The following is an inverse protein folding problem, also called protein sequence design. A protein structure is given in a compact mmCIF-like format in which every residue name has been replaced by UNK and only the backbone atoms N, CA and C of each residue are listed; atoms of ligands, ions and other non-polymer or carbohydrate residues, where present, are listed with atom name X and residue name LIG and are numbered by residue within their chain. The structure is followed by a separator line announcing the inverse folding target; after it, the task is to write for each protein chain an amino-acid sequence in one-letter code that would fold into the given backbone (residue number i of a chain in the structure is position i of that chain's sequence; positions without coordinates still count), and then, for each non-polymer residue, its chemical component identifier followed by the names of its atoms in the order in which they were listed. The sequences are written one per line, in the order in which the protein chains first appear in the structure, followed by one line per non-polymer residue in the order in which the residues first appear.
data_IF_460683217641
#
_entry.id   IF_460683217641
#
_cell.length_a   1.000
_cell.length_b   1.000
_cell.length_c   1.000
_cell.angle_alpha   90.00
_cell.angle_beta   90.00
_cell.angle_gamma   90.00
#
_symmetry.space_group_name_H-M   'P 1'
#
loop_
_entity.id
_entity.type
_entity.pdbx_description
1 polymer ?
#
# COMPACT_ATOMS: atom_id res chain seq x y z
N UNK A 1 -1.44 -46.67 -1.10
CA UNK A 1 -0.97 -45.71 -0.13
C UNK A 1 -1.47 -44.49 -0.65
N UNK A 2 -2.40 -44.27 1.38
CA UNK A 2 -3.45 -43.17 0.72
C UNK A 2 -2.61 -41.89 1.16
N UNK A 3 -2.53 -40.49 -0.08
CA UNK A 3 -1.87 -39.63 -0.07
C UNK A 3 -3.27 -39.01 1.13
N UNK A 4 -2.42 -38.37 2.75
CA UNK A 4 -2.85 -37.27 3.66
C UNK A 4 -3.08 -36.68 3.07
N UNK A 5 -4.28 -35.79 2.48
CA UNK A 5 -5.15 -34.76 1.88
C UNK A 5 -4.21 -33.57 3.24
N UNK A 6 -2.98 -33.31 2.56
CA UNK A 6 -2.06 -31.94 3.59
C UNK A 6 -3.51 -30.86 3.74
N UNK A 7 -3.35 -30.69 5.00
CA UNK A 7 -3.96 -29.81 5.44
C UNK A 7 -3.90 -28.21 5.80
N UNK A 8 -3.91 -27.16 4.51
CA UNK A 8 -3.47 -26.29 4.85
C UNK A 8 -4.27 -24.99 4.98
N UNK A 9 -4.99 -25.11 5.82
CA UNK A 9 -5.81 -23.89 6.27
C UNK A 9 -5.18 -23.29 7.32
N UNK A 10 -4.05 -24.23 8.08
CA UNK A 10 -3.73 -22.64 9.27
C UNK A 10 -2.20 -22.41 8.76
N UNK A 11 -1.31 -22.69 7.29
CA UNK A 11 -0.22 -21.95 6.39
C UNK A 11 -1.61 -20.45 5.71
N UNK A 12 -2.67 -21.11 5.27
CA UNK A 12 -3.39 -19.72 4.63
C UNK A 12 -3.86 -19.20 5.44
N UNK A 13 -4.39 -19.57 6.67
CA UNK A 13 -4.57 -18.25 8.09
C UNK A 13 -3.61 -17.39 8.40
N UNK A 14 -2.49 -17.94 8.71
CA UNK A 14 -1.21 -17.35 8.54
C UNK A 14 -0.81 -16.10 7.44
N UNK A 15 -0.73 -16.69 6.28
CA UNK A 15 -0.89 -15.43 5.11
C UNK A 15 -1.48 -14.46 5.36
N UNK A 16 -3.14 -14.86 6.09
CA UNK A 16 -4.23 -14.01 6.09
C UNK A 16 -3.60 -12.52 6.81
N UNK A 17 -3.01 -13.74 8.05
CA UNK A 17 -2.23 -12.36 9.12
C UNK A 17 -1.37 -11.58 8.59
N UNK A 18 -0.58 -12.32 8.19
CA UNK A 18 0.74 -11.59 7.52
C UNK A 18 0.14 -10.44 6.51
N UNK A 19 -0.99 -10.66 5.63
CA UNK A 19 -1.36 -9.26 4.67
C UNK A 19 -2.14 -8.46 5.96
N UNK A 20 -2.73 -8.57 6.61
CA UNK A 20 -3.20 -7.69 7.95
C UNK A 20 -2.44 -6.50 8.63
N UNK A 21 -1.00 -7.62 9.25
CA UNK A 21 -0.38 -7.15 9.79
C UNK A 21 0.51 -6.08 8.38
N UNK A 22 1.06 -6.44 7.40
CA UNK A 22 1.61 -5.39 6.92
C UNK A 22 0.83 -4.15 6.41
N UNK A 23 -0.29 -3.94 6.17
CA UNK A 23 -1.26 -3.04 6.02
C UNK A 23 -1.53 -2.54 7.55
N UNK A 24 -1.40 -2.77 8.91
CA UNK A 24 -1.14 -2.65 10.09
C UNK A 24 -0.33 -1.40 9.79
N UNK A 25 1.12 -1.60 9.37
CA UNK A 25 2.29 -1.10 9.91
C UNK A 25 2.39 0.44 8.70
N UNK A 26 1.78 -0.32 7.34
CA UNK A 26 1.92 0.39 6.71
C UNK A 26 0.53 1.71 6.92
N UNK A 27 -0.53 1.25 7.48
CA UNK A 27 -1.17 2.17 7.56
C UNK A 27 -0.65 3.35 8.97
N UNK A 28 -0.18 3.18 9.45
CA UNK A 28 0.80 4.26 10.71
C UNK A 28 1.00 4.87 10.17
N UNK A 29 1.85 5.11 9.15
CA UNK A 29 2.18 6.14 8.24
C UNK A 29 1.80 7.71 8.06
N UNK A 30 0.20 7.42 7.82
CA UNK A 30 -0.66 8.41 8.09
C UNK A 30 -1.11 9.35 9.10
N UNK A 31 -0.66 8.46 10.11
CA UNK A 31 -1.17 9.59 11.63
C UNK A 31 0.22 9.94 11.69
N UNK A 32 0.94 9.26 11.60
CA UNK A 32 2.52 9.62 12.05
C UNK A 32 3.24 10.73 11.05
N UNK A 33 2.72 10.79 9.86
CA UNK A 33 2.94 11.97 9.04
C UNK A 33 2.34 13.72 9.20
N UNK A 34 1.34 13.44 10.04
CA UNK A 34 0.78 14.75 10.86
C UNK A 34 1.23 14.95 11.65
N UNK A 35 1.75 14.32 12.61
CA UNK A 35 2.52 14.18 14.20
C UNK A 35 3.67 14.95 13.14
N UNK A 36 4.68 14.74 12.33
CA UNK A 36 5.99 15.17 11.79
C UNK A 36 5.52 16.41 10.96
N UNK A 37 4.35 16.79 10.29
CA UNK A 37 3.53 18.49 10.06
C UNK A 37 3.86 18.73 11.52
N UNK A 38 3.56 18.63 12.13
CA UNK A 38 2.95 19.72 13.34
C UNK A 38 4.23 19.78 14.28
N UNK A 39 5.36 18.84 14.66
CA UNK A 39 6.56 18.90 15.05
C UNK A 39 7.81 19.29 13.99
N UNK A 40 7.90 19.05 13.19
CA UNK A 40 8.78 20.19 13.16
C UNK A 40 8.25 21.01 12.04
N UNK A 41 7.14 21.40 12.10
CA UNK A 41 6.39 22.33 11.00
C UNK A 41 7.49 22.44 9.90
N UNK A 42 6.94 21.28 9.35
CA UNK A 42 7.72 20.36 8.24
C UNK A 42 6.62 20.42 6.76
N UNK A 43 7.01 21.10 5.72
CA UNK A 43 6.47 21.08 4.47
C UNK A 43 5.52 19.95 3.99
N UNK A 44 4.69 20.41 3.13
CA UNK A 44 4.01 18.86 3.00
C UNK A 44 4.82 17.80 2.31
N UNK A 45 5.32 17.99 1.77
CA UNK A 45 6.22 17.10 1.03
C UNK A 45 7.31 16.28 1.98
N UNK A 46 7.51 16.87 3.05
CA UNK A 46 8.49 16.30 4.30
C UNK A 46 7.39 15.62 4.64
N UNK A 47 6.75 15.71 5.01
CA UNK A 47 5.51 14.38 5.78
C UNK A 47 5.22 13.66 5.30
N UNK A 48 5.55 13.13 3.58
CA UNK A 48 5.26 12.09 2.78
C UNK A 48 6.53 11.42 3.13
N UNK A 49 7.70 11.93 3.86
CA UNK A 49 9.04 11.05 3.72
C UNK A 49 9.05 9.74 4.32
N UNK A 50 8.29 9.41 5.14
CA UNK A 50 7.87 8.63 6.28
C UNK A 50 7.23 7.58 5.20
N UNK A 51 6.41 8.00 4.45
CA UNK A 51 5.72 7.27 3.90
C UNK A 51 6.63 6.65 2.32
N UNK A 52 7.14 7.67 2.09
CA UNK A 52 8.62 7.35 0.92
C UNK A 52 9.51 6.44 1.71
N UNK A 53 9.94 6.60 2.88
CA UNK A 53 11.13 5.80 3.40
C UNK A 53 10.61 4.03 3.53
N UNK A 54 9.32 4.13 3.41
CA UNK A 54 9.15 3.04 3.64
C UNK A 54 9.06 2.09 2.24
N UNK A 55 8.33 2.35 1.28
CA UNK A 55 8.11 2.62 -0.07
C UNK A 55 9.69 2.28 -0.86
N UNK A 56 10.28 3.08 -1.02
CA UNK A 56 11.70 3.29 -1.52
C UNK A 56 12.66 2.17 -0.98
N UNK A 57 11.91 1.36 0.15
CA UNK A 57 12.90 0.21 0.27
C UNK A 57 12.64 -1.18 -0.64
N UNK A 58 11.61 -0.81 -0.74
CA UNK A 58 10.97 -2.06 -1.81
C UNK A 58 11.81 -2.34 -3.57
N UNK A 59 12.71 -0.61 -3.95
CA UNK A 59 13.06 -0.69 -4.72
C UNK A 59 14.70 -1.76 -4.38
N UNK A 60 15.07 -1.46 -3.12
CA UNK A 60 16.13 -2.25 -2.97
C UNK A 60 15.99 -3.42 -2.16
N UNK A 61 15.02 -3.83 -1.74
CA UNK A 61 14.69 -5.49 -1.24
C UNK A 61 13.95 -5.85 -2.23
N UNK A 62 13.62 -5.54 -2.82
CA UNK A 62 12.48 -6.41 -3.93
C UNK A 62 13.42 -7.75 -4.20
N UNK A 63 14.35 -7.39 -5.14
CA UNK A 63 15.29 -8.55 -6.04
C UNK A 63 15.92 -9.18 -4.52
N UNK A 64 16.52 -9.24 -4.17
CA UNK A 64 17.11 -9.46 -2.17
C UNK A 64 16.17 -10.30 -2.02
N UNK A 65 14.54 -10.45 -1.55
CA UNK A 65 13.82 -10.99 -1.29
C UNK A 65 13.21 -12.17 -2.06
N UNK A 66 13.34 -12.16 -3.23
CA UNK A 66 13.17 -13.39 -4.40
C UNK A 66 14.28 -14.14 -4.15
N UNK A 67 15.98 -13.68 -4.18
CA UNK A 67 16.53 -14.55 -3.98
C UNK A 67 16.80 -14.86 -2.44
N UNK A 68 16.05 -14.48 -1.70
CA UNK A 68 15.90 -15.25 0.21
C UNK A 68 14.88 -16.14 -0.54
N UNK A 69 13.72 -15.94 -1.11
CA UNK A 69 12.97 -17.48 -0.92
C UNK A 69 13.71 -18.30 -1.79
N UNK A 70 14.32 -18.21 -2.93
CA UNK A 70 14.65 -19.69 -3.53
C UNK A 70 15.84 -20.05 -2.70
N UNK A 71 16.36 -19.74 -2.45
CA UNK A 71 17.80 -19.62 -1.01
C UNK A 71 17.18 -20.50 0.46
N UNK A 72 16.75 -19.69 0.95
CA UNK A 72 16.64 -19.88 2.60
C UNK A 72 15.06 -20.25 2.46
N UNK A 73 13.76 -20.20 1.61
CA UNK A 73 12.51 -20.70 2.00
C UNK A 73 11.78 -19.59 2.46
N UNK A 74 10.61 -19.69 2.49
CA UNK A 74 9.27 -18.82 2.70
C UNK A 74 9.31 -18.79 4.14
N UNK A 75 9.47 -19.90 4.93
CA UNK A 75 9.53 -19.71 6.35
C UNK A 75 10.32 -18.87 7.06
N UNK A 76 12.01 -19.23 6.39
CA UNK A 76 12.67 -18.56 7.28
C UNK A 76 12.98 -16.86 6.51
N UNK A 77 12.53 -16.53 4.91
CA UNK A 77 11.83 -15.42 4.66
C UNK A 77 11.18 -14.56 5.54
N UNK A 78 9.94 -15.27 5.85
CA UNK A 78 8.72 -14.55 6.71
C UNK A 78 9.47 -14.01 8.06
N UNK A 79 10.40 -15.15 8.87
CA UNK A 79 10.66 -14.80 10.15
C UNK A 79 11.81 -13.67 10.21
N UNK A 80 13.33 -13.75 9.15
CA UNK A 80 13.73 -12.52 9.10
C UNK A 80 12.69 -10.98 8.81
N UNK A 81 11.63 -11.39 7.45
CA UNK A 81 11.07 -9.96 7.48
C UNK A 81 10.10 -9.62 8.65
N UNK A 82 9.99 -10.37 9.49
CA UNK A 82 9.03 -10.54 10.73
C UNK A 82 9.89 -9.73 11.53
N UNK A 83 11.28 -10.16 12.00
CA UNK A 83 12.32 -9.69 13.04
C UNK A 83 12.88 -8.10 12.85
N UNK A 84 12.99 -8.15 11.52
CA UNK A 84 13.78 -6.39 10.88
C UNK A 84 12.55 -5.17 10.90
N UNK A 85 11.15 -6.14 10.53
CA UNK A 85 10.17 -4.94 10.90
C UNK A 85 9.77 -4.52 12.30
N UNK A 86 10.15 -5.55 13.36
CA UNK A 86 10.33 -5.44 14.42
C UNK A 86 10.92 -4.63 15.24
N UNK A 87 12.33 -4.51 14.66
CA UNK A 87 13.52 -3.65 14.70
C UNK A 87 13.19 -2.13 14.27
N UNK A 88 12.48 -2.05 12.89
CA UNK A 88 12.35 -0.85 12.03
C UNK A 88 11.34 0.34 12.97
N UNK A 89 10.50 -0.83 13.66
CA UNK A 89 9.20 -0.09 14.27
C UNK A 89 10.22 0.08 15.56
N UNK A 90 11.02 -0.52 16.53
CA UNK A 90 11.73 -0.68 17.33
C UNK A 90 12.70 1.09 17.37
N UNK A 91 13.10 1.12 16.30
CA UNK A 91 14.17 2.28 15.92
C UNK A 91 12.70 4.10 16.24
N UNK A 92 11.77 3.85 15.54
CA UNK A 92 10.67 4.61 15.06
C UNK A 92 10.36 4.73 16.89
N UNK A 93 9.71 3.46 17.70
CA UNK A 93 9.83 4.07 19.21
C UNK A 93 11.16 4.76 19.74
N UNK A 94 12.41 4.17 19.44
CA UNK A 94 13.03 5.18 20.22
C UNK A 94 13.70 6.46 19.46
N UNK A 95 13.04 6.84 18.65
CA UNK A 95 13.05 8.40 17.97
C UNK A 95 12.44 9.13 18.51
N UNK A 96 10.70 8.85 19.32
CA UNK A 96 10.28 9.22 20.08
C UNK A 96 10.71 9.51 21.70
N UNK A 97 11.60 8.84 21.71
CA UNK A 97 12.42 8.87 23.06
C UNK A 97 12.76 9.77 23.24
N UNK A 98 13.73 10.27 22.05
CA UNK A 98 15.09 11.50 22.56
C UNK A 98 14.11 12.87 22.76
N UNK A 99 15.39 13.25 23.15
CA UNK A 99 15.00 14.87 23.79
C UNK A 99 15.12 15.63 22.13
N UNK A 100 13.97 16.25 22.08
CA UNK A 100 13.72 17.01 20.79
C UNK A 100 14.20 18.09 21.72
N UNK A 101 14.92 19.37 20.40
CA UNK A 101 15.19 20.73 20.62
C UNK A 101 14.48 21.87 19.29
N UNK A 102 13.98 22.50 19.28
CA UNK A 102 13.44 23.22 17.84
C UNK A 102 14.30 23.36 16.91
N UNK A 103 13.76 23.02 15.76
CA UNK A 103 14.87 23.48 14.59
C UNK A 103 15.89 22.14 14.39
N UNK A 104 16.02 21.17 15.41
CA UNK A 104 16.86 19.56 15.18
C UNK A 104 16.08 18.63 14.78
N UNK A 105 16.64 18.21 13.59
CA UNK A 105 16.52 16.77 12.62
C UNK A 105 16.54 15.91 13.02
N UNK A 106 17.70 15.83 14.10
CA UNK A 106 18.37 14.61 14.81
C UNK A 106 16.95 13.20 14.58
N UNK A 107 16.10 13.71 15.30
CA UNK A 107 14.83 12.73 15.93
C UNK A 107 14.30 12.30 14.64
N UNK A 108 13.80 13.07 13.55
CA UNK A 108 13.80 12.94 12.60
C UNK A 108 14.00 11.88 11.52
N UNK A 109 15.48 12.52 11.22
CA UNK A 109 16.18 11.31 10.81
C UNK A 109 15.97 9.85 11.41
N UNK A 110 16.48 9.48 12.50
CA UNK A 110 16.12 8.44 13.11
C UNK A 110 14.91 7.89 12.94
N UNK A 111 13.58 8.42 12.85
CA UNK A 111 12.52 7.96 12.30
C UNK A 111 12.23 8.00 11.00
N UNK A 112 12.81 8.29 10.04
CA UNK A 112 12.91 7.96 8.99
C UNK A 112 13.46 6.72 8.64
N UNK A 113 14.73 6.41 9.53
CA UNK A 113 15.53 5.53 9.04
C UNK A 113 14.75 3.78 9.77
N UNK A 114 14.26 4.11 10.97
CA UNK A 114 12.85 2.93 11.50
C UNK A 114 12.05 2.82 10.56
N UNK A 115 11.35 4.12 9.88
CA UNK A 115 10.32 3.80 8.81
C UNK A 115 11.01 2.75 7.63
N UNK A 116 12.50 3.19 7.10
CA UNK A 116 12.93 2.56 5.59
C UNK A 116 13.59 1.30 6.49
N UNK A 117 13.76 0.72 7.71
CA UNK A 117 13.74 -0.86 7.89
C UNK A 117 12.48 -1.82 7.64
N UNK A 118 11.30 -0.30 8.68
CA UNK A 118 10.16 -1.34 8.39
C UNK A 118 9.93 -1.75 7.04
N UNK A 119 10.75 -0.73 5.98
CA UNK A 119 9.62 -0.83 4.55
C UNK A 119 10.68 -2.45 3.78
N UNK A 120 11.94 -2.56 4.23
CA UNK A 120 12.33 -4.24 4.14
C UNK A 120 11.49 -5.04 4.82
N UNK A 121 10.87 -4.91 5.50
CA UNK A 121 10.18 -6.37 6.20
C UNK A 121 8.80 -6.64 5.28
N UNK A 122 8.08 -5.10 5.25
CA UNK A 122 6.79 -5.35 3.98
C UNK A 122 7.75 -5.74 3.13
N UNK A 123 8.67 -5.74 2.11
CA UNK A 123 8.75 -5.86 0.77
C UNK A 123 8.76 -7.72 0.77
N UNK A 124 9.91 -8.01 1.82
CA UNK A 124 9.76 -9.15 1.93
C UNK A 124 8.56 -10.20 2.35
N UNK A 125 7.84 -9.85 3.17
CA UNK A 125 6.33 -10.14 3.59
C UNK A 125 5.40 -10.47 2.18
N UNK A 126 5.39 -9.29 1.34
CA UNK A 126 4.49 -9.13 -0.07
C UNK A 126 5.33 -10.52 -0.30
N UNK A 127 6.61 -10.32 -0.94
CA UNK A 127 7.27 -11.35 -1.37
C UNK A 127 7.12 -12.74 -1.24
N UNK A 128 6.49 -12.95 0.26
CA UNK A 128 6.55 -14.34 0.63
C UNK A 128 5.10 -14.60 0.55
N UNK A 129 3.81 -13.41 0.73
CA UNK A 129 2.32 -14.07 0.78
C UNK A 129 1.87 -14.58 -0.39
N UNK A 130 1.82 -13.60 -0.87
CA UNK A 130 1.36 -13.62 -2.26
C UNK A 130 1.33 -14.82 -3.15
N UNK A 131 2.90 -15.47 -3.46
CA UNK A 131 3.21 -16.60 -4.34
C UNK A 131 2.82 -17.52 -3.65
N UNK A 132 3.28 -18.07 -2.14
CA UNK A 132 2.76 -18.92 -1.21
C UNK A 132 1.65 -19.29 -1.04
N UNK A 133 0.09 -18.28 -1.38
CA UNK A 133 -1.15 -18.39 -1.35
C UNK A 133 -1.53 -18.95 -2.74
N UNK A 134 -1.11 -18.20 -3.53
CA UNK A 134 -1.69 -18.64 -4.77
C UNK A 134 -1.04 -20.23 -5.06
N UNK A 135 0.04 -20.52 -4.52
CA UNK A 135 0.88 -22.05 -4.95
C UNK A 135 0.01 -23.34 -3.73
N UNK A 136 -0.17 -22.60 -2.89
CA UNK A 136 -1.52 -23.45 -1.96
C UNK A 136 -2.37 -23.32 -2.13
N UNK A 137 -3.29 -22.89 -3.17
CA UNK A 137 -4.42 -22.72 -3.85
C UNK A 137 -4.33 -23.86 -4.51
N UNK A 138 -3.21 -24.22 -5.78
CA UNK A 138 -3.36 -25.04 -6.72
C UNK A 138 -2.81 -24.13 -7.78
N UNK A 139 -2.57 -22.77 -7.59
CA UNK A 139 -2.64 -21.81 -8.64
C UNK A 139 -3.59 -21.24 -9.78
N UNK A 140 -4.01 -20.75 -10.77
CA UNK A 140 -5.28 -20.52 -11.54
C UNK A 140 -6.15 -19.20 -10.85
N UNK A 141 -7.16 -19.65 -10.82
CA UNK A 141 -8.47 -19.25 -11.06
C UNK A 141 -8.74 -19.30 -9.16
N UNK A 142 -8.43 -20.10 -8.50
CA UNK A 142 -8.25 -20.45 -7.36
C UNK A 142 -7.27 -19.91 -6.60
N UNK A 143 -5.88 -19.41 -7.17
CA UNK A 143 -4.77 -19.07 -6.15
C UNK A 143 -5.34 -17.38 -6.65
N UNK A 144 -5.77 -16.86 -7.79
CA UNK A 144 -6.52 -15.41 -7.64
C UNK A 144 -7.12 -14.95 -6.39
N UNK A 145 -8.45 -15.86 -6.61
CA UNK A 145 -9.53 -15.37 -5.60
C UNK A 145 -8.84 -15.52 -3.63
N UNK A 146 -7.46 -16.49 -3.93
CA UNK A 146 -7.47 -16.44 -1.95
C UNK A 146 -6.28 -15.27 -1.94
N UNK A 147 -5.37 -14.36 -2.65
CA UNK A 147 -4.87 -13.47 -3.27
C UNK A 147 -5.74 -12.26 -2.87
N UNK A 148 -6.76 -12.49 -3.69
CA UNK A 148 -7.97 -11.14 -3.35
C UNK A 148 -9.22 -11.09 -2.21
N UNK A 149 -8.65 -12.19 -1.27
CA UNK A 149 -9.12 -12.71 -0.21
C UNK A 149 -8.43 -12.08 0.74
N UNK A 150 -7.10 -12.72 0.94
CA UNK A 150 -5.86 -11.73 1.77
C UNK A 150 -6.39 -10.60 1.14
N UNK A 151 -6.40 -9.96 0.05
CA UNK A 151 -6.11 -8.32 0.14
C UNK A 151 -7.07 -8.13 0.76
N UNK A 152 -8.79 -8.53 0.61
CA UNK A 152 -9.60 -8.01 1.35
C UNK A 152 -9.64 -7.76 3.15
N UNK A 153 -8.89 -8.46 3.56
CA UNK A 153 -8.22 -8.80 4.91
C UNK A 153 -7.05 -7.24 5.01
N UNK A 154 -6.06 -7.36 4.39
CA UNK A 154 -5.26 -5.97 3.99
C UNK A 154 -6.47 -4.68 4.05
N UNK A 155 -7.68 -4.63 3.47
CA UNK A 155 -7.83 -3.30 3.16
C UNK A 155 -9.08 -3.09 4.39
N UNK A 156 -9.16 -4.22 4.98
CA UNK A 156 -10.01 -3.87 6.49
C UNK A 156 -8.75 -3.50 7.58
N UNK A 157 -8.07 -4.32 7.46
CA UNK A 157 -6.84 -3.70 8.26
C UNK A 157 -6.27 -2.22 8.18
N UNK A 158 -6.30 -1.73 7.21
CA UNK A 158 -6.11 -0.64 6.30
C UNK A 158 -7.68 0.66 6.75
N UNK A 159 -8.55 0.56 6.61
CA UNK A 159 -9.58 0.53 7.05
C UNK A 159 -9.77 0.97 8.66
N UNK A 160 -8.83 -0.22 9.37
CA UNK A 160 -9.29 0.02 10.88
C UNK A 160 -7.68 1.10 11.10
N UNK A 161 -6.72 1.14 11.46
CA UNK A 161 -5.69 1.59 11.45
C UNK A 161 -5.71 2.97 11.41
N UNK A 162 -6.13 4.06 10.41
CA UNK A 162 -5.86 5.73 10.53
C UNK A 162 -7.56 6.17 11.76
N UNK A 163 -8.69 5.03 11.40
CA UNK A 163 -9.21 5.46 12.68
C UNK A 163 -8.57 5.08 14.01
N UNK A 164 -7.83 4.57 14.42
CA UNK A 164 -7.58 3.56 15.69
C UNK A 164 -6.32 4.42 15.69
N UNK A 165 -5.78 4.81 14.85
CA UNK A 165 -4.48 6.03 14.87
C UNK A 165 -5.03 7.41 15.42
N UNK A 166 -5.88 7.80 14.64
CA UNK A 166 -6.54 9.11 14.97
C UNK A 166 -7.26 8.94 16.22
N UNK A 167 -7.28 8.11 17.08
CA UNK A 167 -8.45 7.65 18.55
C UNK A 167 -7.11 7.72 19.47
N UNK A 168 -6.19 7.06 19.10
CA UNK A 168 -4.87 7.28 20.62
C UNK A 168 -4.01 7.88 20.25
N UNK A 169 -3.69 9.18 19.68
CA UNK A 169 -3.17 10.16 18.99
C UNK A 169 -3.80 11.69 19.90
N UNK A 170 -5.15 11.21 19.58
CA UNK A 170 -6.17 12.09 19.60
C UNK A 170 -5.68 13.60 18.66
N UNK A 171 -6.23 14.86 19.41
CA UNK A 171 -6.02 15.96 18.54
C UNK A 171 -4.67 16.27 18.59
N UNK A 172 -4.29 16.41 17.17
CA UNK A 172 -2.56 16.66 17.09
C UNK A 172 -2.44 18.40 16.86
N UNK A 173 -1.63 18.93 17.81
CA UNK A 173 -1.35 20.68 17.70
C UNK A 173 0.29 20.15 17.86
N UNK A 174 0.53 21.94 18.21
CA UNK A 174 2.22 21.74 17.97
C UNK A 174 2.88 21.14 19.09
N UNK A 175 2.24 20.97 20.15
CA UNK A 175 2.50 20.27 20.94
C UNK A 175 2.82 19.06 21.12
N UNK A 176 2.11 18.27 20.04
CA UNK A 176 1.77 16.45 19.84
C UNK A 176 3.44 16.23 19.04
N UNK A 177 4.10 15.22 19.70
CA UNK A 177 5.32 14.53 19.60
C UNK A 177 5.27 12.68 19.17
N UNK A 178 6.12 12.86 18.12
CA UNK A 178 6.34 10.97 17.85
C UNK A 178 6.25 10.33 18.99
N UNK A 179 6.36 10.93 20.41
CA UNK A 179 5.86 9.74 21.08
C UNK A 179 4.80 9.53 21.99
N UNK A 180 3.88 10.11 20.96
CA UNK A 180 2.63 10.18 21.23
C UNK A 180 1.83 9.07 20.67
N UNK A 181 2.82 8.94 19.43
CA UNK A 181 2.23 7.46 18.54
C UNK A 181 2.70 6.54 19.46
N UNK A 182 3.28 5.82 20.14
CA UNK A 182 4.08 5.02 21.08
C UNK A 182 3.01 4.01 21.00
N UNK A 183 2.16 4.45 21.72
CA UNK A 183 0.85 3.30 21.68
C UNK A 183 0.41 2.31 21.03
N UNK A 184 0.42 3.01 19.60
CA UNK A 184 0.45 2.21 18.18
C UNK A 184 1.03 1.67 17.39
N UNK A 185 2.39 2.35 17.90
CA UNK A 185 4.15 1.84 17.55
C UNK A 185 4.06 0.77 18.65
N UNK A 186 3.91 0.56 19.80
CA UNK A 186 3.84 -0.53 20.77
C UNK A 186 2.77 -1.47 20.42
N UNK A 187 1.65 -1.62 19.95
CA UNK A 187 0.85 -2.34 19.27
C UNK A 187 1.47 -3.75 17.92
N UNK A 188 2.26 -2.54 17.12
CA UNK A 188 2.76 -3.06 16.02
C UNK A 188 3.68 -3.44 16.31
N UNK A 189 4.53 -3.35 17.39
CA UNK A 189 5.83 -4.35 17.75
C UNK A 189 5.01 -5.44 18.41
N UNK A 190 4.21 -5.40 19.04
CA UNK A 190 3.24 -6.80 19.94
C UNK A 190 3.14 -7.82 18.92
N UNK A 191 2.13 -7.16 17.79
CA UNK A 191 1.52 -7.73 16.09
C UNK A 191 2.55 -8.63 16.18
N UNK A 192 4.24 -8.21 15.61
CA UNK A 192 5.39 -8.49 15.19
C UNK A 192 5.86 -9.49 15.62
N UNK A 193 5.95 -9.25 17.63
CA UNK A 193 6.19 -10.63 18.14
C UNK A 193 5.69 -11.51 17.93
N UNK A 194 4.01 -11.63 18.16
CA UNK A 194 2.92 -12.74 18.41
C UNK A 194 3.62 -13.55 17.09
N UNK A 195 3.31 -12.77 15.93
CA UNK A 195 3.39 -13.91 14.17
C UNK A 195 4.84 -14.15 14.32
N UNK A 196 5.90 -13.89 14.99
CA UNK A 196 7.31 -13.92 14.96
C UNK A 196 6.72 -15.51 15.67
N UNK A 197 6.74 -15.24 17.07
CA UNK A 197 6.24 -16.67 17.70
C UNK A 197 5.80 -17.60 17.15
N UNK A 198 4.67 -17.12 15.91
CA UNK A 198 3.76 -18.20 15.45
C UNK A 198 3.91 -19.17 14.66
N UNK A 199 4.84 -17.93 13.80
CA UNK A 199 5.64 -18.64 12.39
C UNK A 199 6.89 -19.52 13.09
N UNK A 200 7.37 -19.14 13.95
CA UNK A 200 8.24 -19.97 14.04
C UNK A 200 7.84 -21.84 14.49
N UNK A 201 6.76 -21.60 15.41
CA UNK A 201 6.38 -23.22 15.78
C UNK A 201 5.38 -23.91 14.69
N UNK A 202 4.89 -22.75 13.88
CA UNK A 202 4.16 -23.35 12.47
C UNK A 202 5.19 -23.90 11.38
N UNK A 203 4.71 -24.88 10.53
CA UNK A 203 4.92 -26.06 9.64
C UNK A 203 4.50 -24.91 8.43
N UNK A 204 5.37 -24.44 7.79
CA UNK A 204 5.16 -23.50 6.15
C UNK A 204 5.71 -24.70 5.10
N UNK A 205 4.90 -24.83 3.94
CA UNK A 205 5.30 -25.79 2.99
C UNK A 205 6.18 -24.80 2.01
N UNK A 206 7.32 -25.55 1.64
CA UNK A 206 8.38 -24.63 1.26
C UNK A 206 8.19 -25.46 -0.66
N UNK A 207 7.53 -24.39 -1.34
CA UNK A 207 7.03 -25.69 -2.77
C UNK A 207 7.93 -25.43 -3.84
N UNK A 208 9.01 -24.55 -3.72
CA UNK A 208 9.85 -23.81 -4.40
C UNK A 208 10.95 -23.51 -4.05
N UNK A 209 11.54 -24.49 -3.26
CA UNK A 209 13.02 -24.41 -2.72
C UNK A 209 14.14 -24.95 -3.74
N UNK A 210 14.87 -24.67 -4.78
CA UNK A 210 15.84 -24.99 -5.19
C UNK A 210 16.46 -25.64 -4.71
N UNK A 211 16.29 -27.30 -5.38
CA UNK A 211 17.34 -28.06 -5.11
C UNK A 211 18.98 -27.74 -5.77
N UNK A 212 19.99 -27.61 -5.17
CA UNK A 212 21.15 -27.29 -5.57
C UNK A 212 22.31 -27.57 -7.05
N UNK A 213 21.48 -28.42 -7.68
CA UNK A 213 21.09 -28.95 -8.87
C UNK A 213 20.86 -28.15 -10.15
N UNK A 214 20.35 -27.18 -10.17
CA UNK A 214 19.74 -26.37 -11.23
C UNK A 214 20.40 -25.56 -11.95
N UNK A 215 21.44 -26.21 -12.90
CA UNK A 215 22.37 -25.36 -13.66
C UNK A 215 21.42 -24.33 -14.66
N UNK A 216 21.36 -22.92 -14.19
CA UNK A 216 21.65 -21.60 -15.17
C UNK A 216 21.90 -21.68 -16.68
N UNK A 217 20.96 -21.86 -17.32
CA UNK A 217 21.05 -21.87 -18.50
C UNK A 217 21.00 -19.83 -19.06
N UNK A 218 22.06 -19.32 -18.98
CA UNK A 218 21.63 -17.74 -19.51
C UNK A 218 20.79 -17.45 -20.89
N UNK A 219 19.24 -17.30 -20.07
CA UNK A 219 18.40 -16.88 -20.95
C UNK A 219 19.20 -15.52 -21.45
N UNK A 220 19.31 -15.12 -23.03
CA UNK A 220 19.10 -14.22 -23.69
C UNK A 220 18.16 -13.01 -23.84
N UNK A 221 16.91 -13.31 -23.15
CA UNK A 221 16.36 -12.27 -23.13
C UNK A 221 15.46 -12.13 -21.42
N UNK A 222 15.05 -11.37 -21.50
CA UNK A 222 14.69 -11.02 -19.89
C UNK A 222 12.81 -10.47 -19.90
N UNK A 223 11.90 -10.27 -19.02
CA UNK A 223 11.19 -10.15 -19.03
C UNK A 223 10.68 -8.33 -19.27
N UNK A 224 12.03 -7.37 -19.27
CA UNK A 224 12.32 -5.87 -20.12
C UNK A 224 12.15 -5.91 -21.51
N UNK A 225 12.46 -7.37 -21.79
CA UNK A 225 12.23 -7.17 -23.31
C UNK A 225 11.04 -7.39 -24.30
N UNK A 226 10.07 -7.87 -23.57
CA UNK A 226 8.65 -7.44 -23.20
C UNK A 226 7.82 -5.97 -23.89
N UNK A 227 7.39 -5.37 -24.48
CA UNK A 227 6.99 -3.79 -24.41
C UNK A 227 5.88 -3.63 -23.38
N UNK A 228 4.53 -4.90 -23.25
CA UNK A 228 3.55 -4.96 -22.51
C UNK A 228 3.87 -4.60 -21.13
N UNK A 229 5.21 -5.85 -20.92
CA UNK A 229 5.72 -5.69 -19.30
C UNK A 229 6.24 -4.14 -18.81
N UNK A 230 7.31 -3.79 -19.64
CA UNK A 230 7.62 -2.47 -19.65
C UNK A 230 6.79 -1.20 -19.55
N UNK A 231 5.61 -1.16 -19.92
CA UNK A 231 4.83 -0.26 -19.69
C UNK A 231 4.03 -0.92 -18.52
N UNK A 232 3.33 -2.03 -18.14
CA UNK A 232 2.97 -2.34 -17.04
C UNK A 232 3.65 -2.24 -15.42
N UNK A 233 5.00 -2.34 -15.64
CA UNK A 233 5.96 -1.66 -14.30
C UNK A 233 5.60 -0.47 -14.11
N UNK A 234 5.53 0.47 -15.21
CA UNK A 234 5.25 1.69 -15.16
C UNK A 234 4.20 1.87 -14.26
N UNK A 235 3.06 1.26 -14.54
CA UNK A 235 1.81 1.27 -15.16
C UNK A 235 1.51 1.09 -13.27
N UNK A 236 2.28 0.09 -12.81
CA UNK A 236 2.18 -0.75 -11.41
C UNK A 236 3.07 0.45 -10.65
N UNK A 237 3.81 0.99 -10.34
CA UNK A 237 4.57 2.16 -10.11
C UNK A 237 3.84 3.63 -9.50
N UNK A 238 3.00 3.86 -10.97
CA UNK A 238 2.12 4.70 -10.95
C UNK A 238 0.59 4.49 -9.74
N UNK A 239 0.21 3.41 -10.23
CA UNK A 239 -1.08 2.66 -9.53
C UNK A 239 -0.43 3.27 -7.62
N UNK A 240 0.68 2.18 -7.48
CA UNK A 240 1.20 2.42 -5.92
C UNK A 240 0.82 3.83 -5.22
N UNK A 241 1.46 4.76 -5.96
CA UNK A 241 1.67 6.04 -5.80
C UNK A 241 0.04 6.61 -5.89
N UNK A 242 -1.14 6.25 -6.75
CA UNK A 242 -2.27 6.53 -6.77
C UNK A 242 -2.89 6.27 -5.68
N UNK A 243 -2.85 5.04 -5.44
CA UNK A 243 -3.27 4.24 -3.82
C UNK A 243 -2.74 5.13 -2.55
N UNK A 244 -1.87 5.40 -2.59
CA UNK A 244 -1.33 6.00 -1.72
C UNK A 244 -1.40 7.06 -1.27
N UNK A 245 -1.46 7.94 -2.40
CA UNK A 245 -1.61 9.34 -2.31
C UNK A 245 -2.77 10.09 -2.35
N UNK A 246 -3.27 9.49 -2.87
CA UNK A 246 -5.11 9.75 -2.39
C UNK A 246 -5.52 9.68 -0.84
N UNK A 247 -5.33 8.95 -0.22
CA UNK A 247 -6.26 8.90 1.32
C UNK A 247 -5.38 9.69 2.24
N UNK A 248 -3.63 9.59 1.72
CA UNK A 248 -2.92 10.55 2.60
C UNK A 248 -3.04 12.20 2.29
N UNK A 249 -3.41 12.91 1.09
CA UNK A 249 -3.78 13.96 0.98
C UNK A 249 -5.57 14.43 1.00
N UNK A 250 -5.96 13.82 1.52
CA UNK A 250 -7.58 13.65 1.75
C UNK A 250 -7.26 13.83 3.51
N UNK A 251 -6.12 13.07 4.11
CA UNK A 251 -5.94 13.09 5.46
C UNK A 251 -5.54 14.30 5.67
N UNK A 252 -4.47 15.08 4.71
CA UNK A 252 -3.69 16.56 4.95
C UNK A 252 -4.88 16.98 4.49
N UNK A 253 -5.22 17.32 4.13
CA UNK A 253 -6.76 18.41 3.56
C UNK A 253 -7.53 18.86 4.77
N UNK A 254 -7.87 17.32 5.03
CA UNK A 254 -8.98 17.87 6.25
C UNK A 254 -8.90 18.43 7.58
N UNK A 255 -7.24 17.55 8.03
CA UNK A 255 -6.47 18.20 9.05
C UNK A 255 -6.21 19.39 9.51
N UNK A 256 -5.35 19.89 8.17
CA UNK A 256 -4.95 21.50 8.11
C UNK A 256 -5.57 22.44 8.41
N UNK A 257 -5.59 23.47 9.06
CA UNK A 257 -6.38 24.72 9.34
C UNK A 257 -6.69 25.38 7.94
N UNK A 258 -8.04 25.95 7.90
CA UNK A 258 -8.06 26.57 6.94
C UNK A 258 -7.60 28.54 6.56
N UNK A 259 -6.72 28.28 8.08
CA UNK A 259 -5.72 29.68 8.27
C UNK A 259 -4.50 29.73 8.06
N UNK A 260 -3.81 28.50 7.54
CA UNK A 260 -2.39 27.60 7.54
C UNK A 260 -2.08 28.74 6.48
N UNK A 261 -0.76 29.11 6.63
CA UNK A 261 0.22 30.27 5.88
C UNK A 261 0.31 29.40 4.44
N UNK A 262 0.21 28.61 4.44
CA UNK A 262 0.02 27.44 2.87
C UNK A 262 -0.58 26.78 2.32
N UNK A 263 -0.92 25.52 1.82
CA UNK A 263 -2.38 24.67 1.45
C UNK A 263 -2.97 24.75 2.61
N UNK A 264 -4.35 25.54 2.52
CA UNK A 264 -5.22 25.68 3.51
C UNK A 264 -5.68 24.02 3.39
N UNK A 265 -6.39 23.77 4.27
CA UNK A 265 -7.46 22.98 4.37
C UNK A 265 -8.36 23.29 5.41
N UNK A 266 -9.27 21.67 6.05
CA UNK A 266 -10.63 21.83 6.07
C UNK A 266 -10.98 22.46 7.61
N UNK A 267 -9.72 22.41 8.31
CA UNK A 267 -9.55 22.38 9.84
C UNK A 267 -10.48 21.09 10.82
N UNK A 268 -10.73 19.88 10.29
CA UNK A 268 -11.35 18.94 11.00
C UNK A 268 -10.15 18.17 12.07
N UNK A 269 -11.14 17.32 12.55
CA UNK A 269 -10.36 16.63 14.38
C UNK A 269 -9.82 15.48 13.21
N UNK A 270 -8.35 15.41 13.80
CA UNK A 270 -7.80 14.16 13.27
C UNK A 270 -8.46 12.71 13.12
N UNK A 271 -9.06 12.14 14.36
CA UNK A 271 -9.83 11.36 14.15
C UNK A 271 -10.90 10.87 13.21
N UNK A 272 -11.44 12.36 13.44
CA UNK A 272 -12.73 12.25 12.22
C UNK A 272 -11.84 12.03 10.68
N UNK A 273 -11.13 12.79 10.20
CA UNK A 273 -10.22 12.76 9.11
C UNK A 273 -10.05 11.29 9.32
N UNK A 274 -9.32 10.70 9.34
CA UNK A 274 -9.22 9.02 10.07
C UNK A 274 -10.25 8.57 9.73
N UNK A 275 -11.50 9.29 10.24
CA UNK A 275 -12.20 7.81 9.90
C UNK A 275 -13.11 7.96 8.36
N UNK A 276 -12.84 9.24 7.44
CA UNK A 276 -12.89 9.80 6.23
C UNK A 276 -11.73 8.84 5.48
N UNK A 277 -10.80 8.46 5.67
CA UNK A 277 -9.41 8.02 5.46
C UNK A 277 -9.78 6.36 4.99
N UNK A 278 -10.59 5.81 6.64
CA UNK A 278 -10.67 4.70 6.53
C UNK A 278 -11.92 4.62 5.55
N UNK A 279 -12.49 5.21 5.24
CA UNK A 279 -14.03 4.85 4.19
C UNK A 279 -13.53 4.39 2.86
N UNK A 280 -12.15 5.17 2.75
CA UNK A 280 -11.73 5.05 1.44
C UNK A 280 -11.37 3.79 1.19
N UNK A 281 -10.58 3.06 2.29
CA UNK A 281 -9.88 1.64 2.44
C UNK A 281 -10.74 0.91 2.49
N UNK A 282 -11.65 0.91 3.24
CA UNK A 282 -13.29 -0.06 3.01
C UNK A 282 -14.25 0.27 2.26
N UNK A 283 -14.10 1.05 1.28
CA UNK A 283 -14.63 1.10 -0.25
C UNK A 283 -13.41 0.32 -1.42
N UNK A 284 -12.54 0.41 -1.06
CA UNK A 284 -11.70 -0.86 -1.63
C UNK A 284 -11.70 -2.17 -1.45
N UNK A 285 -11.65 -2.11 0.02
CA UNK A 285 -12.45 -4.12 0.10
C UNK A 285 -13.40 -4.16 -0.50
N UNK A 286 -14.74 -3.12 -0.48
CA UNK A 286 -15.80 -4.01 -1.09
C UNK A 286 -15.71 -3.91 -2.96
N UNK A 287 -14.84 -2.82 -3.25
CA UNK A 287 -14.32 -3.05 -4.78
C UNK A 287 -13.99 -4.10 -5.14
N UNK A 288 -12.81 -4.68 -3.93
CA UNK A 288 -11.62 -6.05 -4.36
C UNK A 288 -12.89 -7.11 -4.34
N UNK A 289 -13.72 -7.38 -3.72
CA UNK A 289 -14.58 -8.34 -3.31
C UNK A 289 -16.00 -8.29 -4.41
N UNK A 290 -16.06 -7.29 -5.12
CA UNK A 290 -17.28 -7.22 -6.21
C UNK A 290 -16.23 -7.36 -7.62
N UNK A 291 -15.50 -6.69 -7.47
CA UNK A 291 -14.27 -7.12 -8.79
C UNK A 291 -13.69 -8.73 -9.00
N UNK A 292 -13.92 -9.45 -7.97
CA UNK A 292 -13.12 -10.84 -7.89
C UNK A 292 -14.24 -11.88 -8.12
N UNK A 293 -15.31 -11.13 -7.81
CA UNK A 293 -16.56 -11.97 -8.48
C UNK A 293 -16.69 -11.52 -10.32
N UNK A 294 -16.73 -10.50 -10.07
CA UNK A 294 -16.82 -9.88 -11.97
C UNK A 294 -15.97 -10.62 -12.94
N UNK A 295 -14.46 -10.42 -12.04
CA UNK A 295 -13.68 -11.57 -12.70
C UNK A 295 -13.91 -12.45 -13.83
N UNK A 296 -14.80 -13.41 -13.11
CA UNK A 296 -15.44 -14.28 -13.85
C UNK A 296 -15.94 -14.26 -15.06
N UNK A 297 -16.27 -12.83 -15.39
CA UNK A 297 -17.12 -12.71 -16.19
C UNK A 297 -16.75 -11.42 -17.40
N UNK A 298 -15.31 -10.48 -16.97
CA UNK A 298 -14.87 -9.32 -18.07
C UNK A 298 -13.48 -9.83 -17.50
N UNK A 299 -12.73 -9.35 -19.01
CA UNK A 299 -11.41 -9.38 -18.91
C UNK A 299 -10.48 -8.14 -17.89
N UNK A 300 -9.35 -8.50 -17.58
CA UNK A 300 -8.70 -7.79 -16.87
C UNK A 300 -8.62 -6.10 -17.51
N UNK A 301 -8.50 -6.30 -18.68
CA UNK A 301 -8.24 -5.01 -19.67
C UNK A 301 -9.58 -3.98 -19.55
N UNK A 302 -10.30 -4.67 -19.57
CA UNK A 302 -12.18 -4.50 -19.89
C UNK A 302 -12.23 -3.63 -18.03
N UNK A 303 -12.13 -4.13 -17.31
CA UNK A 303 -12.23 -4.05 -15.78
C UNK A 303 -10.72 -2.99 -15.71
N UNK A 304 -10.05 -2.85 -15.86
CA UNK A 304 -8.87 -1.60 -16.22
C UNK A 304 -9.36 -1.01 -16.58
N UNK A 305 -10.07 -0.45 -17.77
CA UNK A 305 -10.53 0.57 -18.66
C UNK A 305 -11.94 1.03 -17.92
N UNK A 306 -12.72 0.77 -17.42
CA UNK A 306 -13.67 0.93 -17.05
C UNK A 306 -13.31 1.97 -15.47
N UNK A 307 -12.37 1.06 -14.65
CA UNK A 307 -12.48 1.34 -13.35
C UNK A 307 -10.90 3.07 -13.47
N UNK A 308 -10.44 3.21 -14.48
CA UNK A 308 -9.54 4.19 -14.91
C UNK A 308 -10.34 5.11 -15.14
N UNK A 309 -11.19 4.84 -15.80
CA UNK A 309 -11.99 6.27 -16.57
C UNK A 309 -12.96 6.40 -15.96
N UNK A 310 -13.71 5.66 -14.96
CA UNK A 310 -14.70 6.20 -13.81
C UNK A 310 -13.55 6.92 -12.60
N UNK A 311 -12.02 6.62 -12.13
CA UNK A 311 -11.78 7.59 -11.32
C UNK A 311 -11.52 8.73 -12.05
N UNK A 312 -10.53 9.23 -13.54
CA UNK A 312 -10.95 10.30 -13.97
C UNK A 312 -11.99 11.34 -13.86
N UNK A 313 -13.04 10.94 -13.64
CA UNK A 313 -14.91 11.50 -13.86
C UNK A 313 -14.24 12.23 -12.16
N UNK A 314 -14.04 10.88 -11.39
CA UNK A 314 -14.45 11.21 -9.94
C UNK A 314 -13.48 12.51 -9.51
N UNK A 315 -11.92 11.90 -10.23
CA UNK A 315 -10.93 13.19 -9.58
C UNK A 315 -11.19 14.45 -10.58
N UNK A 316 -11.69 14.41 -11.70
CA UNK A 316 -12.31 15.88 -12.14
C UNK A 316 -13.74 16.34 -11.47
N UNK A 317 -14.33 15.75 -10.68
CA UNK A 317 -15.58 16.26 -10.06
C UNK A 317 -15.12 16.37 -8.65
N UNK A 318 -14.04 15.67 -8.24
CA UNK A 318 -13.34 16.41 -6.96
C UNK A 318 -12.28 17.45 -7.24
N UNK A 319 -11.96 17.77 -8.28
CA UNK A 319 -10.92 18.93 -7.74
C UNK A 319 -11.68 20.46 -8.23
N UNK A 320 -12.78 19.84 -9.35
CA UNK A 320 -13.69 21.12 -9.54
C UNK A 320 -14.67 21.20 -8.52
N UNK A 321 -14.82 20.57 -7.99
CA UNK A 321 -16.06 20.97 -6.54
C UNK A 321 -15.88 21.93 -5.85
N UNK A 322 -16.78 23.56 -5.20
CA UNK A 322 -16.40 24.19 -4.40
C UNK A 322 -16.46 23.56 -3.48
N UNK A 323 -15.13 24.07 -3.13
CA UNK A 323 -14.09 23.50 -1.39
C UNK A 323 -16.08 24.07 -0.02
N UNK A 324 -16.80 24.99 -0.68
CA UNK A 324 -17.86 25.37 0.27
C UNK A 324 -19.17 24.34 0.24
N UNK A 325 -19.04 23.45 -0.72
CA UNK A 325 -20.07 22.85 -0.69
C UNK A 325 -19.91 21.77 0.07
N UNK A 326 -21.05 21.14 0.82
CA UNK A 326 -20.22 20.17 2.01
C UNK A 326 -21.65 18.93 1.44
N UNK A 327 -21.60 17.52 1.87
CA UNK A 327 -22.55 16.55 1.84
C UNK A 327 -22.37 15.69 2.69
N UNK A 328 -23.40 15.29 3.39
CA UNK A 328 -23.24 14.03 4.58
C UNK A 328 -22.96 12.83 3.80
N UNK A 329 -21.90 12.34 4.44
CA UNK A 329 -21.50 10.51 4.53
C UNK A 329 -20.76 9.86 4.51
N UNK A 330 -21.88 8.58 4.78
CA UNK A 330 -21.33 7.87 5.72
C UNK A 330 -19.92 7.23 5.57
N UNK A 331 -19.69 7.25 7.21
CA UNK A 331 -18.43 6.92 7.28
C UNK A 331 -18.14 6.42 8.40
N UNK A 332 -17.21 4.98 8.60
CA UNK A 332 -16.86 4.06 9.54
C UNK A 332 -16.29 4.90 10.89
N UNK A 333 -16.80 4.93 12.17
CA UNK A 333 -16.82 5.23 13.22
C UNK A 333 -15.93 4.28 14.09
N UNK A 334 -14.66 4.97 15.07
CA UNK A 334 -13.92 3.97 16.00
C UNK A 334 -14.25 4.60 17.30
N UNK A 335 -13.64 4.31 18.52
CA UNK A 335 -13.80 5.13 19.51
C UNK A 335 -14.95 4.38 20.32
N UNK A 336 -15.44 5.21 21.38
CA UNK A 336 -16.66 4.60 22.33
C UNK A 336 -17.83 3.90 21.72
N UNK A 337 -18.13 4.37 20.27
CA UNK A 337 -19.58 3.41 19.67
C UNK A 337 -18.19 3.30 18.31
N UNK A 338 -18.08 1.67 17.87
CA UNK A 338 -17.73 1.36 17.00
C UNK A 338 -18.81 1.40 15.91
N UNK A 339 -18.94 1.87 14.66
CA UNK A 339 -20.14 1.44 13.63
C UNK A 339 -19.96 2.52 12.76
N UNK A 340 -21.02 2.80 11.97
CA UNK A 340 -21.17 3.20 10.62
C UNK A 340 -22.05 4.82 11.10
N UNK A 341 -21.46 6.08 10.82
CA UNK A 341 -22.20 7.22 11.48
C UNK A 341 -22.02 8.28 9.48
N UNK A 342 -22.68 9.48 10.22
CA UNK A 342 -22.90 10.42 8.68
C UNK A 342 -21.74 11.77 9.41
N UNK A 343 -21.20 11.93 8.46
CA UNK A 343 -20.16 13.34 9.15
C UNK A 343 -20.05 14.05 7.24
N UNK A 344 -20.44 15.87 7.68
CA UNK A 344 -20.16 16.01 6.82
C UNK A 344 -18.88 16.68 6.33
N UNK A 345 -18.41 16.46 4.96
CA UNK A 345 -17.17 16.66 4.59
C UNK A 345 -17.38 17.69 3.02
N UNK A 346 -16.69 17.92 2.64
CA UNK A 346 -16.48 18.95 0.86
C UNK A 346 -16.89 17.74 -0.15
N UNK A 347 -17.85 18.24 -0.59
CA UNK A 347 -18.03 16.93 -2.04
C UNK A 347 -16.92 16.40 -2.69
N UNK A 348 -16.28 17.58 -2.83
CA UNK A 348 -14.75 17.13 -3.92
C UNK A 348 -14.50 16.06 -2.84
N UNK A 349 -14.02 16.09 -1.32
CA UNK A 349 -13.60 14.72 -0.86
C UNK A 349 -14.21 13.33 -0.92
N UNK A 350 -15.62 13.61 -0.75
CA UNK A 350 -16.45 12.39 -1.45
C UNK A 350 -16.35 11.84 -2.21
N UNK A 351 -15.76 12.38 -3.31
CA UNK A 351 -15.54 12.03 -4.93
C UNK A 351 -13.70 11.42 -4.81
N UNK A 352 -12.96 11.74 -4.02
CA UNK A 352 -11.69 11.21 -3.89
C UNK A 352 -11.70 10.04 -3.06
N UNK A 353 -12.50 9.97 -1.77
CA UNK A 353 -13.04 8.81 -1.26
C UNK A 353 -13.36 7.47 -2.05
N UNK A 354 -14.15 7.92 -2.81
CA UNK A 354 -15.10 6.76 -3.97
C UNK A 354 -14.01 6.56 -4.95
N UNK A 355 -12.81 6.84 -5.54
CA UNK A 355 -12.22 6.32 -6.04
C UNK A 355 -11.55 5.10 -4.98
N UNK A 356 -11.52 5.01 -4.20
CA UNK A 356 -10.86 3.73 -3.49
C UNK A 356 -11.74 2.96 -3.99
N UNK A 357 -13.42 2.77 -4.33
CA UNK A 357 -13.58 2.05 -5.32
C UNK A 357 -13.00 1.26 -6.93
N UNK A 358 -12.53 2.57 -7.47
CA UNK A 358 -11.83 2.42 -8.84
C UNK A 358 -10.41 2.06 -8.44
N UNK A 359 -9.60 2.08 -7.29
CA UNK A 359 -8.36 1.63 -7.56
C UNK A 359 -8.33 0.08 -6.59
N UNK A 360 -9.00 -0.36 -6.09
CA UNK A 360 -9.37 -2.02 -5.71
C UNK A 360 -9.19 -2.77 -6.40
N UNK A 361 -9.10 -2.67 -8.10
CA UNK A 361 -9.01 -3.73 -8.58
C UNK A 361 -7.70 -3.69 -9.70
N UNK A 362 -7.27 -1.91 -9.49
CA UNK A 362 -5.95 -1.84 -10.48
C UNK A 362 -5.04 -2.65 -10.71
N UNK A 363 -4.52 -2.83 -9.00
CA UNK A 363 -3.51 -4.15 -8.63
C UNK A 363 -3.44 -4.84 -9.90
N UNK A 364 -4.49 -5.96 -9.34
CA UNK A 364 -4.68 -7.31 -10.13
C UNK A 364 -4.48 -6.75 -11.90
N UNK A 365 -5.37 -6.01 -12.06
CA UNK A 365 -5.92 -5.88 -13.61
C UNK A 365 -4.09 -5.72 -14.39
N UNK A 366 -3.37 -4.67 -14.06
CA UNK A 366 -2.36 -4.49 -14.32
C UNK A 366 -1.32 -5.57 -14.33
N UNK A 367 -1.34 -6.27 -13.06
CA UNK A 367 -0.24 -7.35 -12.97
C UNK A 367 -0.70 -8.35 -14.23
N UNK A 368 -2.04 -9.01 -14.38
CA UNK A 368 -1.95 -10.15 -15.43
C UNK A 368 -1.97 -9.71 -16.23
N UNK A 369 -2.37 -8.08 -17.00
CA UNK A 369 -1.78 -7.63 -18.10
C UNK A 369 -0.39 -7.52 -18.60
N UNK A 370 0.19 -7.10 -17.37
CA UNK A 370 1.59 -7.40 -17.85
C UNK A 370 2.72 -8.53 -17.92
N UNK A 371 2.05 -9.48 -16.97
CA UNK A 371 2.49 -10.56 -17.27
C UNK A 371 2.13 -11.64 -18.25
N UNK A 372 1.03 -11.17 -18.74
CA UNK A 372 0.30 -12.28 -20.00
C UNK A 372 1.39 -12.72 -21.06
N UNK A 373 1.71 -14.04 -21.60
CA UNK A 373 2.41 -14.27 -22.20
C UNK A 373 3.85 -14.79 -21.99
N UNK A 374 4.21 -14.26 -21.08
CA UNK A 374 5.69 -14.21 -20.59
C UNK A 374 6.26 -15.22 -20.27
N UNK A 375 5.39 -16.71 -19.87
CA UNK A 375 5.76 -17.96 -19.91
C UNK A 375 6.74 -18.01 -18.73
N UNK A 376 8.02 -18.57 -18.96
CA UNK A 376 9.41 -19.08 -18.11
C UNK A 376 9.77 -17.45 -17.42
N UNK A 377 10.07 -16.37 -18.28
CA UNK A 377 9.97 -14.88 -17.35
C UNK A 377 9.39 -14.57 -16.66
N UNK A 378 8.10 -15.18 -16.56
CA UNK A 378 6.84 -14.69 -14.65
C UNK A 378 7.44 -14.33 -13.55
N UNK A 379 8.12 -15.45 -13.13
CA UNK A 379 8.82 -15.35 -11.98
C UNK A 379 10.00 -14.16 -11.44
N UNK A 380 10.80 -13.87 -13.09
CA UNK A 380 11.43 -12.60 -12.64
C UNK A 380 10.68 -11.55 -13.11
N UNK A 381 9.90 -10.98 -13.75
CA UNK A 381 8.89 -9.86 -13.88
C UNK A 381 8.05 -10.10 -12.03
N UNK A 382 7.93 -10.75 -11.97
CA UNK A 382 6.91 -10.59 -10.71
C UNK A 382 7.98 -9.76 -9.08
N UNK A 383 9.15 -10.18 -9.65
CA UNK A 383 10.13 -9.35 -8.72
C UNK A 383 10.90 -8.13 -9.19
N UNK A 384 10.62 -8.30 -10.46
CA UNK A 384 10.89 -6.39 -10.98
C UNK A 384 9.16 -5.80 -10.32
N UNK A 385 8.27 -6.42 -10.56
CA UNK A 385 7.16 -5.66 -10.03
C UNK A 385 7.29 -5.65 -8.66
N UNK A 386 7.71 -6.14 -8.09
CA UNK A 386 8.02 -5.71 -6.52
C UNK A 386 9.13 -4.06 -6.32
N UNK A 387 9.66 -4.64 -7.07
CA UNK A 387 10.75 -2.95 -7.05
C UNK A 387 9.55 -2.12 -7.06
N UNK A 388 8.83 -1.91 -8.23
CA UNK A 388 8.05 -0.78 -8.74
C UNK A 388 6.92 -0.45 -7.67
N UNK A 389 6.87 -0.88 -6.45
CA UNK A 389 5.74 -0.85 -5.65
C UNK A 389 6.38 0.54 -4.83
N UNK A 390 7.80 0.75 -5.05
CA UNK A 390 8.39 2.32 -4.52
C UNK A 390 7.69 3.74 -5.33
N UNK A 391 6.87 3.15 -6.21
CA UNK A 391 5.95 4.53 -6.67
C UNK A 391 5.08 4.54 -5.24
N UNK A 392 4.87 4.31 -4.50
CA UNK A 392 3.93 4.91 -2.99
C UNK A 392 4.87 5.76 -2.39
N UNK A 393 5.72 5.44 -2.50
CA UNK A 393 6.59 6.81 -1.93
C UNK A 393 6.96 8.02 -2.67
N UNK A 394 7.10 7.23 -4.16
CA UNK A 394 7.53 8.94 -4.88
C UNK A 394 6.56 9.61 -5.50
N UNK A 395 5.78 8.83 -5.56
CA UNK A 395 4.49 10.03 -6.55
C UNK A 395 3.87 11.01 -5.70
N UNK A 396 3.55 10.57 -4.01
CA UNK A 396 3.26 11.79 -2.57
C UNK A 396 4.07 12.50 -2.72
N UNK A 397 5.42 11.86 -2.73
CA UNK A 397 6.60 13.07 -2.39
C UNK A 397 6.26 14.03 -3.67
N UNK A 398 6.09 13.93 -5.00
CA UNK A 398 5.76 14.84 -6.21
C UNK A 398 4.54 15.51 -5.51
N UNK A 399 3.55 14.97 -5.23
CA UNK A 399 2.11 15.95 -5.22
C UNK A 399 2.42 16.28 -3.68
N UNK A 400 2.91 15.95 -2.82
CA UNK A 400 3.39 17.23 -1.56
C UNK A 400 4.48 18.39 -2.41
N UNK A 401 5.25 17.80 -3.22
CA UNK A 401 5.73 19.39 -3.57
C UNK A 401 4.78 20.22 -4.56
N UNK A 402 4.10 19.52 -5.36
CA UNK A 402 3.08 20.54 -5.94
C UNK A 402 1.93 20.77 -4.92
N UNK A 403 1.81 20.85 -3.87
CA UNK A 403 0.65 21.28 -3.01
C UNK A 403 1.45 22.14 -2.18
N UNK A 404 2.52 21.97 -1.97
CA UNK A 404 3.58 23.32 -1.99
C UNK A 404 3.78 24.67 -2.29
N UNK A 405 4.30 24.61 -3.54
CA UNK A 405 4.28 25.35 -4.69
C UNK A 405 3.10 25.98 -5.18
N UNK A 406 1.95 24.86 -5.17
CA UNK A 406 0.59 25.80 -5.31
C UNK A 406 -0.10 26.16 -3.86
N UNK A 407 0.30 26.07 -2.88
CA UNK A 407 -0.01 26.18 -1.82
C UNK A 407 -1.79 26.04 -1.57
N UNK A 408 -1.95 24.41 -2.38
CA UNK A 408 -3.29 23.96 -2.64
C UNK A 408 -3.29 22.54 -2.51
N UNK A 409 -3.82 22.05 -1.71
CA UNK A 409 -4.19 20.32 -1.79
C UNK A 409 -4.90 19.85 -2.84
N UNK A 410 -5.94 20.36 -3.85
CA UNK A 410 -6.73 19.98 -4.54
C UNK A 410 -5.62 20.10 -5.90
N UNK A 411 -5.32 21.40 -5.99
CA UNK A 411 -4.08 21.29 -7.19
C UNK A 411 -3.01 20.22 -7.16
N UNK A 412 -2.66 19.29 -6.12
CA UNK A 412 -1.85 18.33 -6.16
C UNK A 412 -2.34 17.35 -6.72
N UNK A 413 -4.12 17.06 -6.91
CA UNK A 413 -4.65 15.86 -7.53
C UNK A 413 -4.51 15.78 -8.93
N UNK A 414 -3.81 16.54 -9.59
CA UNK A 414 -3.76 16.71 -10.93
C UNK A 414 -2.35 15.83 -10.95
N UNK A 415 -1.09 15.42 -10.29
CA UNK A 415 -0.69 14.50 -10.45
C UNK A 415 -0.96 13.10 -10.03
N UNK A 416 -2.09 12.70 -9.69
CA UNK A 416 -3.06 11.96 -9.57
C UNK A 416 -3.55 11.67 -10.89
N UNK A 417 -3.75 12.45 -10.89
CA UNK A 417 -5.03 12.30 -12.34
C UNK A 417 -3.92 12.05 -13.28
N UNK A 418 -2.25 12.19 -13.81
CA UNK A 418 -1.98 12.32 -14.98
C UNK A 418 -1.67 10.51 -14.73
N UNK A 419 -1.22 10.39 -13.39
CA UNK A 419 -1.22 8.93 -13.19
C UNK A 419 -2.39 7.88 -13.59
N UNK A 420 -3.23 8.37 -13.53
CA UNK A 420 -4.69 7.27 -13.41
C UNK A 420 -4.59 7.86 -15.24
N UNK A 421 -4.46 8.70 -15.98
CA UNK A 421 -5.02 9.07 -17.65
C UNK A 421 -3.60 7.88 -17.81
N UNK A 422 -2.16 7.86 -17.26
CA UNK A 422 -1.32 6.32 -17.85
C UNK A 422 -2.29 5.10 -17.38
N UNK A 423 -2.23 4.47 -16.17
CA UNK A 423 -2.98 3.47 -16.02
C UNK A 423 -4.16 3.76 -17.37
N UNK A 424 -5.00 4.07 -18.07
CA UNK A 424 -5.89 3.90 -18.69
C UNK A 424 -5.53 3.75 -20.33
N UNK A 425 -4.57 4.33 -20.78
CA UNK A 425 -3.67 4.31 -21.19
C UNK A 425 -2.99 3.13 -21.86
N UNK A 426 -2.36 2.54 -20.61
CA UNK A 426 -1.94 1.03 -20.78
C UNK A 426 -3.14 0.32 -20.80
N UNK A 427 -4.02 0.37 -19.89
CA UNK A 427 -5.36 -0.60 -20.44
C UNK A 427 -5.47 -0.84 -22.13
N UNK A 428 -5.82 0.42 -22.53
CA UNK A 428 -6.09 0.57 -23.83
C UNK A 428 -4.93 -0.15 -24.67
N UNK A 429 -3.85 0.73 -25.11
CA UNK A 429 -2.93 0.54 -25.95
C UNK A 429 -1.63 -0.35 -25.55
N UNK A 430 -1.14 0.03 -24.21
CA UNK A 430 0.17 -0.63 -23.75
C UNK A 430 0.34 -1.58 -23.17
N UNK A 431 -1.25 -2.11 -22.96
CA UNK A 431 -0.80 -3.90 -22.76
C UNK A 431 -0.85 -5.14 -23.66
N UNK A 432 -0.85 -4.56 -24.41
CA UNK A 432 -0.85 -5.18 -25.59
C UNK A 432 0.65 -5.94 -26.13
N UNK A 433 0.49 -7.43 -25.91
CA UNK A 433 1.96 -8.27 -26.25
C UNK A 433 2.36 -7.75 -27.73
N UNK A 434 3.49 -7.05 -28.48
CA UNK A 434 3.67 -6.95 -29.27
C UNK A 434 4.82 -7.68 -29.70
N UNK A 435 5.85 -8.36 -28.77
CA UNK A 435 7.02 -9.32 -28.61
C UNK A 435 6.90 -10.33 -28.78
N UNK A 436 6.08 -11.09 -29.71
CA UNK A 436 5.48 -12.44 -30.09
C UNK A 436 6.31 -13.39 -30.61
N UNK A 437 8.16 -12.67 -30.78
CA UNK A 437 8.81 -13.20 -31.24
C UNK A 437 9.55 -14.30 -30.38
N UNK A 438 9.45 -13.44 -29.19
CA UNK A 438 10.01 -14.01 -28.42
C UNK A 438 9.86 -15.43 -27.55
N UNK A 439 10.90 -16.43 -27.38
CA UNK A 439 10.24 -17.74 -27.22
C UNK A 439 10.29 -17.47 -25.44
N UNK A 440 9.05 -17.95 -25.09
CA UNK A 440 8.67 -18.04 -23.64
C UNK A 440 8.04 -19.79 -22.87
N UNK A 441 8.76 -20.74 -23.79
CA UNK A 441 8.64 -21.81 -23.43
C UNK A 441 10.27 -22.15 -22.87
#
# INVERSE_FOLDING_TARGET
MTQQKKNYVLPIAMMFALFAMISFVTGLTNPLGLIVKEQFQAANWMTQLGNAANFIAYAFMGLPAGMMLKRIGYKKTALTAVAVGFIGVGIQVLSGQMDYQPGELTVFWIYLTGAFVSGFSMCMLNAVVNPLLNTLAGGGKKGNQLIQFGGSLNSISATIVPVLGGYLIGTISQDTRISDANPALFIAMGIFAVVFIVLAIMDIPEPHKESASDHKVKDTHSPLSFRHFVLGTVAIFVYVGVEVGIPNFINLFLTTSPDAAGAKGFGMDAAMAGSIVGTYWFLMMIGRLCGGALGAKFSSKTQLTVVSSLALIFLLIGMFAPSATTVAMPVFKGGASIGFGMETVPVGIMFFALCGLCTSIMWGGIFNLAVEGLGKYTAMASGIFMVMVCGGGILPLIQGAVADVTSSYIASYWVIFAAVAYMLYYALVGCKNVNKDIPVE
#
